data_IF_162757718563
#
_entry.id   IF_162757718563
#
_cell.length_a   1.000
_cell.length_b   1.000
_cell.length_c   1.000
_cell.angle_alpha   90.00
_cell.angle_beta   90.00
_cell.angle_gamma   90.00
#
_symmetry.space_group_name_H-M   'P 1'
#
loop_
_entity.id
_entity.type
_entity.pdbx_description
1 polymer ?
#
# COMPACT_ATOMS: atom_id res chain seq x y z
N UNK A 1 -8.90 -19.34 -0.62
CA UNK A 1 -8.38 -20.83 -1.79
C UNK A 1 -7.15 -20.69 -1.54
N UNK A 2 -6.65 -21.63 -2.15
CA UNK A 2 -5.45 -21.87 -2.54
C UNK A 2 -4.69 -20.93 -3.73
N UNK A 3 -5.90 -20.48 -4.66
CA UNK A 3 -5.86 -19.64 -5.77
C UNK A 3 -5.46 -18.03 -4.77
N UNK A 4 -6.28 -17.84 -3.78
CA UNK A 4 -6.49 -15.91 -3.25
C UNK A 4 -4.85 -16.33 -2.46
N UNK A 5 -4.50 -17.43 -1.76
CA UNK A 5 -3.13 -17.43 -0.89
C UNK A 5 -1.65 -16.94 -1.76
N UNK A 6 -1.96 -17.59 -3.42
CA UNK A 6 -0.84 -17.38 -4.69
C UNK A 6 -0.85 -15.87 -4.89
N UNK A 7 -2.35 -15.46 -5.01
CA UNK A 7 -2.09 -14.18 -5.40
C UNK A 7 -2.07 -12.78 -4.18
N UNK A 8 -1.69 -13.63 -3.03
CA UNK A 8 -1.28 -12.84 -1.91
C UNK A 8 0.33 -12.76 -1.59
N UNK A 9 0.62 -13.91 -1.82
CA UNK A 9 2.02 -14.52 -1.90
C UNK A 9 2.95 -13.83 -3.32
N UNK A 10 2.37 -13.45 -4.33
CA UNK A 10 2.49 -12.40 -5.32
C UNK A 10 2.40 -11.07 -5.13
N UNK A 11 1.34 -10.74 -4.73
CA UNK A 11 1.34 -9.15 -3.96
C UNK A 11 2.95 -8.88 -2.94
N UNK A 12 2.95 -9.80 -1.70
CA UNK A 12 4.02 -9.73 -1.08
C UNK A 12 5.54 -9.58 -1.84
N UNK A 13 5.91 -11.14 -2.57
CA UNK A 13 6.74 -10.46 -3.48
C UNK A 13 7.16 -9.39 -4.28
N UNK A 14 6.34 -8.91 -5.05
CA UNK A 14 6.30 -7.64 -5.61
C UNK A 14 6.35 -6.25 -4.59
N UNK A 15 5.83 -6.46 -3.49
CA UNK A 15 6.15 -5.06 -2.70
C UNK A 15 7.41 -5.08 -2.14
N UNK A 16 8.19 -6.80 -1.93
CA UNK A 16 9.19 -6.68 -1.27
C UNK A 16 10.39 -6.71 -1.69
N UNK A 17 10.18 -6.30 -3.24
CA UNK A 17 11.03 -6.62 -4.02
C UNK A 17 11.98 -5.54 -4.49
N UNK A 18 13.83 -6.06 -4.89
CA UNK A 18 14.74 -5.03 -4.73
C UNK A 18 14.97 -3.76 -5.56
N UNK A 19 13.74 -4.24 -6.89
CA UNK A 19 14.23 -3.56 -8.00
C UNK A 19 12.71 -2.46 -7.42
N UNK A 20 13.29 -1.17 -7.46
CA UNK A 20 11.91 -0.08 -7.36
C UNK A 20 10.78 -0.19 -8.18
N UNK A 21 10.84 -0.89 -9.64
CA UNK A 21 9.63 -0.50 -10.92
C UNK A 21 8.94 -1.83 -10.32
N UNK A 22 9.59 -3.16 -9.10
CA UNK A 22 8.59 -4.22 -9.62
C UNK A 22 7.64 -3.83 -7.92
N UNK A 23 8.40 -2.70 -7.07
CA UNK A 23 7.67 -2.42 -6.03
C UNK A 23 6.39 -1.89 -6.48
N UNK A 24 6.63 -1.05 -7.54
CA UNK A 24 5.60 -0.02 -8.14
C UNK A 24 4.16 -0.85 -8.68
N UNK A 25 4.97 -1.79 -9.33
CA UNK A 25 3.86 -2.87 -9.62
C UNK A 25 2.76 -3.60 -8.70
N UNK A 26 4.10 -3.67 -7.54
CA UNK A 26 3.17 -4.23 -5.70
C UNK A 26 1.84 -3.50 -5.62
N UNK A 27 2.31 -2.06 -5.50
CA UNK A 27 1.69 -0.92 -5.36
C UNK A 27 -0.03 -0.55 -6.51
N UNK A 28 0.48 -1.15 -7.73
CA UNK A 28 -0.26 -1.01 -8.72
C UNK A 28 -1.48 -1.94 -8.06
N UNK A 29 -1.42 -3.67 -7.85
CA UNK A 29 -1.73 -4.70 -8.03
C UNK A 29 -2.60 -4.77 -6.45
N UNK A 30 -1.94 -4.04 -5.27
CA UNK A 30 -2.81 -3.63 -4.30
C UNK A 30 -4.09 -2.74 -4.95
N UNK A 31 -3.86 -1.52 -5.47
CA UNK A 31 -4.55 -0.99 -5.79
C UNK A 31 -6.23 -1.30 -6.47
N UNK A 32 -5.50 -2.59 -7.63
CA UNK A 32 -6.83 -3.07 -8.01
C UNK A 32 -7.06 -4.50 -7.33
N UNK A 33 -6.95 -4.77 -6.39
CA UNK A 33 -7.36 -5.90 -5.72
C UNK A 33 -8.43 -5.07 -4.47
N UNK A 34 -7.97 -4.04 -3.90
CA UNK A 34 -8.69 -2.45 -3.31
C UNK A 34 -10.01 -3.06 -3.98
N UNK A 35 -10.24 -2.93 -5.53
CA UNK A 35 -11.47 -2.43 -6.28
C UNK A 35 -11.96 -3.75 -6.47
N UNK A 36 -11.46 -4.62 -6.93
CA UNK A 36 -11.80 -6.17 -7.69
C UNK A 36 -12.45 -7.05 -6.34
N UNK A 37 -11.73 -6.93 -5.06
CA UNK A 37 -11.67 -7.81 -4.36
C UNK A 37 -11.60 -7.60 -3.25
N UNK A 38 -12.38 -6.36 -2.58
CA UNK A 38 -11.71 -5.56 -0.94
C UNK A 38 -12.20 -6.64 0.16
N UNK A 39 -13.13 -7.58 0.29
CA UNK A 39 -13.07 -8.84 0.97
C UNK A 39 -12.04 -9.53 1.80
N UNK A 40 -11.49 -9.51 0.10
CA UNK A 40 -9.92 -10.59 -0.09
C UNK A 40 -8.92 -9.65 1.30
N UNK A 41 -8.54 -8.07 1.14
CA UNK A 41 -7.83 -7.27 1.45
C UNK A 41 -8.62 -7.23 2.48
N UNK A 42 -9.72 -6.97 3.52
CA UNK A 42 -10.18 -6.99 4.47
C UNK A 42 -9.80 -7.53 5.74
N UNK A 43 -10.63 -8.92 4.89
CA UNK A 43 -9.60 -10.48 5.37
C UNK A 43 -8.19 -10.52 6.15
N UNK A 44 -7.10 -10.03 5.42
CA UNK A 44 -5.82 -9.92 5.43
C UNK A 44 -5.21 -8.73 5.66
N UNK A 45 -5.80 -7.64 6.36
CA UNK A 45 -5.41 -6.56 6.29
C UNK A 45 -4.16 -6.03 6.89
N UNK A 46 -4.33 -6.30 8.14
CA UNK A 46 -2.99 -6.21 8.72
C UNK A 46 -1.86 -6.66 8.57
N UNK A 47 -1.15 -8.43 7.43
CA UNK A 47 -0.46 -8.58 6.94
C UNK A 47 -0.15 -7.82 5.08
N UNK A 48 -0.93 -7.68 4.85
CA UNK A 48 -0.92 -6.58 3.27
C UNK A 48 -0.24 -5.06 3.93
N UNK A 49 -0.63 -4.30 4.93
CA UNK A 49 -0.44 -3.32 5.27
C UNK A 49 0.98 -3.08 5.74
N UNK A 50 1.32 -4.06 6.95
CA UNK A 50 3.08 -4.93 6.83
C UNK A 50 3.40 -4.10 5.91
N UNK A 51 3.66 -4.65 4.25
CA UNK A 51 4.55 -4.67 3.86
C UNK A 51 4.13 -3.79 2.89
N UNK A 52 2.77 -3.05 2.87
CA UNK A 52 2.63 -1.62 1.95
C UNK A 52 3.10 -0.37 2.97
N UNK A 53 2.96 -0.08 4.14
CA UNK A 53 3.66 0.49 4.54
C UNK A 53 4.79 1.18 4.58
N UNK A 54 6.21 -0.37 4.29
CA UNK A 54 7.18 -0.11 3.77
C UNK A 54 6.89 1.31 2.62
N UNK A 55 6.35 0.89 1.56
CA UNK A 55 6.30 1.66 0.55
C UNK A 55 5.55 3.01 0.77
N UNK A 56 4.86 3.50 1.91
CA UNK A 56 4.57 4.57 2.32
C UNK A 56 6.18 5.47 3.23
N UNK A 57 7.37 4.52 3.44
CA UNK A 57 8.18 4.78 4.07
C UNK A 57 9.07 4.21 2.63
N UNK A 58 8.91 4.33 1.79
CA UNK A 58 9.98 3.92 0.82
C UNK A 58 10.99 4.62 0.64
N UNK A 59 12.32 4.35 0.12
CA UNK A 59 13.77 5.10 -0.37
C UNK A 59 13.46 5.89 -0.98
N UNK A 60 13.27 5.31 -2.45
CA UNK A 60 12.58 5.79 -3.37
C UNK A 60 11.56 6.67 -3.90
N UNK A 61 11.75 7.44 -4.33
CA UNK A 61 10.27 8.68 -3.80
C UNK A 61 9.29 8.50 -5.20
N UNK A 62 9.76 7.84 -6.00
CA UNK A 62 8.55 7.29 -7.01
C UNK A 62 7.50 6.69 -6.27
N UNK A 63 8.38 5.72 -5.29
CA UNK A 63 7.59 4.55 -4.93
C UNK A 63 6.79 5.20 -3.66
N UNK A 64 7.40 5.80 -2.83
CA UNK A 64 6.75 6.61 -2.39
C UNK A 64 5.17 7.33 -2.34
N UNK A 65 5.90 8.35 -3.86
CA UNK A 65 4.76 9.16 -4.01
C UNK A 65 4.04 7.67 -4.33
N UNK A 66 3.58 7.20 -5.10
CA UNK A 66 2.71 6.58 -5.75
C UNK A 66 1.67 5.95 -4.54
N UNK A 67 2.64 4.86 -3.67
CA UNK A 67 2.08 4.06 -2.33
C UNK A 67 1.45 5.30 -1.86
N UNK A 68 1.27 6.75 -1.45
CA UNK A 68 0.49 7.96 -0.59
C UNK A 68 -0.50 7.86 -1.78
N UNK A 69 -0.48 8.34 -3.13
CA UNK A 69 -1.43 8.28 -3.90
C UNK A 69 -2.63 7.14 -4.03
N UNK A 70 -2.01 6.23 -4.03
CA UNK A 70 -2.69 4.66 -4.02
C UNK A 70 -3.55 4.90 -2.59
N UNK A 71 -3.18 4.77 -1.52
CA UNK A 71 -3.37 4.89 0.25
C UNK A 71 -4.64 6.52 -0.22
N UNK A 72 -4.53 7.07 -0.82
CA UNK A 72 -6.01 8.08 -1.02
C UNK A 72 -6.65 7.39 -1.42
N UNK A 73 -6.67 6.79 -2.44
CA UNK A 73 -7.83 6.19 -3.48
C UNK A 73 -8.33 4.54 -2.59
N UNK A 74 -7.58 3.80 -1.84
CA UNK A 74 -7.92 2.58 -1.54
C UNK A 74 -8.91 3.61 0.38
N UNK A 75 -8.58 4.17 0.47
CA UNK A 75 -9.25 5.07 2.05
C UNK A 75 -10.79 4.79 1.48
N UNK A 76 -10.84 5.31 0.49
CA UNK A 76 -12.42 5.57 -0.32
C UNK A 76 -13.07 4.14 -0.47
N UNK A 77 -12.36 3.44 -0.74
CA UNK A 77 -13.04 1.51 -1.16
C UNK A 77 -12.92 0.40 0.02
N UNK A 78 -11.93 0.56 0.90
CA UNK A 78 -11.85 -0.22 1.98
C UNK A 78 -12.51 0.71 3.31
N UNK A 79 -12.89 1.73 3.17
CA UNK A 79 -13.34 2.72 4.43
C UNK A 79 -12.99 1.86 5.88
N UNK A 80 -13.74 1.57 6.70
CA UNK A 80 -14.05 1.11 8.50
C UNK A 80 -12.84 -0.45 8.21
N UNK A 81 -12.69 -1.09 6.94
CA UNK A 81 -12.09 -2.00 6.80
C UNK A 81 -10.70 -1.92 7.24
N UNK A 82 -10.43 -0.48 7.16
CA UNK A 82 -8.84 0.40 8.12
C UNK A 82 -8.34 0.64 9.36
N UNK A 83 -9.68 0.21 9.98
CA UNK A 83 -9.05 0.43 11.20
C UNK A 83 -8.51 -0.41 12.18
N UNK A 84 -8.17 -1.63 11.36
CA UNK A 84 -7.13 -2.26 12.27
C UNK A 84 -5.64 -2.12 12.25
N UNK A 85 -5.64 -1.33 10.91
CA UNK A 85 -3.68 -0.53 10.59
C UNK A 85 -4.14 0.77 10.96
N UNK A 86 -5.47 1.76 11.38
CA UNK A 86 -5.09 2.77 11.10
C UNK A 86 -4.33 3.60 11.81
N UNK A 87 -3.51 3.02 12.99
CA UNK A 87 -2.55 3.70 13.86
C UNK A 87 -1.43 3.68 12.54
N UNK A 88 -0.88 2.72 12.48
CA UNK A 88 0.47 2.12 11.61
C UNK A 88 0.49 3.31 10.49
N UNK A 89 -0.84 3.49 9.92
CA UNK A 89 -1.10 4.11 8.65
C UNK A 89 -0.25 5.95 8.87
N UNK A 90 -1.09 6.20 10.10
CA UNK A 90 -1.18 7.51 10.40
C UNK A 90 0.39 7.82 10.80
N UNK A 91 1.12 6.77 11.34
CA UNK A 91 2.95 7.58 11.76
C UNK A 91 3.08 7.50 10.90
N UNK A 92 2.93 6.19 9.30
CA UNK A 92 4.01 6.44 8.50
C UNK A 92 3.53 7.53 7.35
N UNK A 93 2.62 8.02 7.09
CA UNK A 93 2.35 9.18 6.48
C UNK A 93 2.46 10.56 7.13
N UNK A 94 2.37 10.68 8.48
CA UNK A 94 3.13 12.16 8.76
C UNK A 94 4.62 12.37 8.92
N UNK A 95 5.12 11.13 8.80
CA UNK A 95 6.33 11.46 8.03
C UNK A 95 6.57 12.25 6.80
N UNK A 96 5.96 11.70 6.18
CA UNK A 96 5.66 12.43 4.76
C UNK A 96 5.37 13.78 4.70
N UNK A 97 4.74 14.32 5.70
CA UNK A 97 4.12 15.94 5.03
C UNK A 97 5.08 16.71 5.62
N UNK A 98 6.01 16.93 5.94
CA UNK A 98 7.39 17.64 5.89
C UNK A 98 8.22 17.71 4.62
N UNK A 99 7.86 16.82 3.79
CA UNK A 99 8.62 16.29 2.68
C UNK A 99 8.92 17.72 1.41
N UNK A 100 10.28 17.95 1.10
CA UNK A 100 10.53 19.22 0.46
C UNK A 100 10.30 18.39 -1.25
N UNK A 101 9.86 17.12 -1.20
CA UNK A 101 9.34 16.31 -2.74
C UNK A 101 7.83 16.95 -2.88
N UNK A 102 8.18 17.74 -3.70
CA UNK A 102 6.20 18.32 -4.31
C UNK A 102 5.72 17.19 -4.46
N UNK A 103 5.39 16.47 -5.36
CA UNK A 103 5.00 15.40 -5.50
C UNK A 103 4.41 14.40 -4.39
N UNK A 104 5.23 14.08 -3.26
CA UNK A 104 5.27 13.40 -1.97
C UNK A 104 4.39 14.34 -1.54
N UNK A 105 4.68 15.84 -1.06
CA UNK A 105 3.87 16.53 -0.26
C UNK A 105 2.52 16.95 -0.65
N UNK A 106 1.95 16.60 -1.87
CA UNK A 106 1.19 17.14 -2.58
C UNK A 106 -0.08 15.60 -2.58
N UNK A 107 0.53 14.37 -2.48
CA UNK A 107 -0.15 13.23 -2.00
C UNK A 107 -0.65 12.56 -0.89
#
# INVERSE_FOLDING_TARGET
TVEEMELLQKLYDLLTAKDFQTRMEGVVLLLDLCKRSPRLISNNIVQIFDYFVLRICDYNKKVKQQALEALALMITMLKGGLNPVLIRLVEAVTNNLNSKHVGIYAA
#
